data_IF_711531885266
#
_entry.id   IF_711531885266
#
_cell.length_a   1.000
_cell.length_b   1.000
_cell.length_c   1.000
_cell.angle_alpha   90.00
_cell.angle_beta   90.00
_cell.angle_gamma   90.00
#
_symmetry.space_group_name_H-M   'P 1'
#
loop_
_entity.id
_entity.type
_entity.pdbx_description
1 polymer ?
#
# COMPACT_ATOMS: atom_id res chain seq x y z
N UNK A 1 33.76 11.65 52.03
CA UNK A 1 33.60 11.88 50.65
C UNK A 1 31.89 11.97 50.78
N UNK A 2 31.14 12.33 51.29
CA UNK A 2 29.80 11.69 50.91
C UNK A 2 29.10 13.16 49.74
N UNK A 3 29.11 14.39 50.92
CA UNK A 3 28.74 15.56 50.52
C UNK A 3 28.58 16.04 49.18
N UNK A 4 29.82 15.56 48.43
CA UNK A 4 29.86 15.95 47.23
C UNK A 4 29.08 15.23 46.07
N UNK A 5 29.22 13.47 46.52
CA UNK A 5 27.70 12.71 45.90
C UNK A 5 26.74 12.84 46.10
N UNK A 6 26.00 13.32 47.06
CA UNK A 6 24.60 13.88 47.26
C UNK A 6 24.50 15.23 46.36
N UNK A 7 24.93 16.31 46.47
CA UNK A 7 24.92 17.39 45.52
C UNK A 7 25.23 16.97 44.14
N UNK A 8 26.26 16.05 43.47
CA UNK A 8 25.52 15.90 41.97
C UNK A 8 24.50 14.97 41.92
N UNK A 9 23.93 14.30 42.79
CA UNK A 9 22.71 13.55 42.79
C UNK A 9 21.98 14.23 42.79
N UNK A 10 21.57 15.09 43.14
CA UNK A 10 20.28 16.32 43.52
C UNK A 10 20.58 16.96 42.23
N UNK A 11 21.60 17.27 41.89
CA UNK A 11 21.55 18.19 40.77
C UNK A 11 20.77 17.82 39.63
N UNK A 12 21.63 16.68 39.22
CA UNK A 12 21.26 15.44 38.65
C UNK A 12 19.89 15.65 37.99
N UNK A 13 19.42 14.93 39.09
CA UNK A 13 17.63 14.98 39.20
C UNK A 13 16.85 15.98 39.23
N UNK A 14 17.06 17.16 39.48
CA UNK A 14 16.31 18.07 39.19
C UNK A 14 16.89 18.49 38.16
N UNK A 15 17.65 18.70 37.49
CA UNK A 15 17.86 18.71 35.53
C UNK A 15 16.99 17.91 34.73
N UNK A 16 17.03 16.48 35.31
CA UNK A 16 16.14 15.68 34.79
C UNK A 16 14.39 16.02 34.60
N UNK A 17 14.33 16.08 35.85
CA UNK A 17 12.54 16.09 36.08
C UNK A 17 12.68 17.46 35.11
N UNK A 18 13.51 18.79 35.54
CA UNK A 18 12.96 20.08 34.97
C UNK A 18 13.34 19.94 32.81
N UNK A 19 14.07 19.14 32.53
CA UNK A 19 13.86 18.63 31.07
C UNK A 19 12.75 17.66 30.58
N UNK A 20 12.28 16.85 31.39
CA UNK A 20 10.78 16.51 30.86
C UNK A 20 9.51 17.15 30.38
N UNK A 21 9.38 18.24 30.95
CA UNK A 21 8.47 19.12 30.27
C UNK A 21 8.73 20.01 29.14
N UNK A 22 10.11 20.11 28.71
CA UNK A 22 10.67 20.62 27.43
C UNK A 22 10.94 19.66 26.62
N UNK A 23 10.84 18.07 27.02
CA UNK A 23 10.58 17.16 25.68
C UNK A 23 9.34 16.38 25.38
N UNK A 24 8.63 16.57 26.64
CA UNK A 24 7.40 16.58 26.11
C UNK A 24 6.71 17.46 25.16
N UNK A 25 7.18 19.00 25.18
CA UNK A 25 7.01 20.13 24.20
C UNK A 25 7.52 20.34 23.16
N UNK A 26 9.03 19.46 23.26
CA UNK A 26 9.62 19.22 22.11
C UNK A 26 8.84 18.63 21.39
N UNK A 27 8.71 17.24 21.40
CA UNK A 27 8.11 16.18 21.16
C UNK A 27 6.45 16.36 20.21
N UNK A 28 5.82 17.37 21.11
CA UNK A 28 4.62 17.79 20.45
C UNK A 28 4.19 18.52 19.14
N UNK A 29 5.89 19.66 19.43
CA UNK A 29 6.27 20.28 18.25
C UNK A 29 6.58 19.22 17.06
N UNK A 30 7.45 18.39 17.42
CA UNK A 30 8.08 17.16 16.15
C UNK A 30 6.87 16.50 15.66
N UNK A 31 5.74 16.10 16.60
CA UNK A 31 4.55 15.22 15.94
C UNK A 31 3.33 16.12 15.01
N UNK A 32 3.71 17.70 15.25
CA UNK A 32 2.79 18.45 14.28
C UNK A 32 3.26 18.56 13.44
N UNK A 33 5.19 18.62 13.37
CA UNK A 33 5.83 19.07 11.97
C UNK A 33 5.98 17.30 11.12
N UNK A 34 5.92 16.19 11.99
CA UNK A 34 6.35 14.80 11.33
C UNK A 34 4.53 14.93 10.78
N UNK A 35 3.55 15.34 11.41
CA UNK A 35 2.08 15.10 10.98
C UNK A 35 1.84 16.12 9.21
N UNK A 36 2.44 17.21 9.24
CA UNK A 36 2.56 17.90 8.06
C UNK A 36 3.33 17.38 7.04
N UNK A 37 4.25 16.69 7.37
CA UNK A 37 5.62 16.06 6.07
C UNK A 37 4.18 14.59 5.96
N UNK A 38 3.82 13.83 6.63
CA UNK A 38 3.13 12.53 6.76
C UNK A 38 1.87 13.03 5.67
N UNK A 39 1.06 14.34 6.08
CA UNK A 39 0.01 14.52 4.94
C UNK A 39 0.90 14.69 3.61
N UNK A 40 1.74 15.86 3.18
CA UNK A 40 2.32 15.82 2.09
C UNK A 40 3.26 14.23 1.02
N UNK A 41 3.85 13.65 2.29
CA UNK A 41 3.68 12.26 2.25
C UNK A 41 2.99 11.23 0.93
N UNK A 42 1.49 11.34 2.09
CA UNK A 42 0.86 10.90 1.49
C UNK A 42 0.07 11.47 0.34
N UNK A 43 0.01 12.68 0.16
CA UNK A 43 -0.28 13.22 -1.47
C UNK A 43 0.53 13.01 -2.07
N UNK A 44 1.86 12.84 -2.24
CA UNK A 44 2.60 12.61 -3.11
C UNK A 44 2.44 10.77 -3.51
N UNK A 45 2.41 10.20 -2.62
CA UNK A 45 2.01 8.98 -3.30
C UNK A 45 0.71 8.63 -3.65
N UNK A 46 0.10 9.21 -3.05
CA UNK A 46 -1.60 9.05 -4.06
C UNK A 46 -1.03 9.68 -5.52
N UNK A 47 -0.78 10.50 -5.91
CA UNK A 47 0.12 11.46 -7.57
C UNK A 47 0.88 10.00 -7.80
N UNK A 48 2.02 9.42 -7.05
CA UNK A 48 2.86 8.63 -7.72
C UNK A 48 1.64 7.12 -8.07
N UNK A 49 0.88 6.89 -7.20
CA UNK A 49 -0.19 5.84 -7.61
C UNK A 49 -1.25 6.42 -8.85
N UNK A 50 -1.46 7.63 -8.81
CA UNK A 50 -2.82 8.29 -9.85
C UNK A 50 -1.72 7.84 -11.11
N UNK A 51 -0.81 8.19 -11.34
CA UNK A 51 0.50 8.26 -12.33
C UNK A 51 0.42 6.70 -13.12
N UNK A 52 0.89 6.03 -12.16
CA UNK A 52 0.99 4.83 -12.58
C UNK A 52 -0.23 3.83 -12.71
N UNK A 53 -1.58 4.10 -12.77
CA UNK A 53 -2.67 3.98 -12.74
C UNK A 53 -3.10 3.09 -14.26
N UNK A 54 -3.13 4.15 -14.93
CA UNK A 54 -3.22 3.85 -16.33
C UNK A 54 -2.35 2.37 -16.86
N UNK A 55 -0.98 2.51 -16.52
CA UNK A 55 0.15 1.27 -17.25
C UNK A 55 -0.83 -0.11 -16.29
N UNK A 56 -0.62 0.16 -14.94
CA UNK A 56 -1.02 -1.08 -14.37
C UNK A 56 -2.21 -1.57 -14.81
N UNK A 57 -3.86 -0.73 -14.64
CA UNK A 57 -4.86 -0.89 -15.61
C UNK A 57 -4.62 -2.02 -16.71
N UNK A 58 -3.89 -1.25 -17.73
CA UNK A 58 -3.70 -1.88 -19.14
C UNK A 58 -3.35 -3.18 -19.09
N UNK A 59 -1.57 -3.36 -18.12
CA UNK A 59 -1.04 -4.17 -17.88
C UNK A 59 -2.39 -5.11 -17.48
N UNK A 60 -3.16 -5.16 -16.21
CA UNK A 60 -3.46 -6.29 -15.91
C UNK A 60 -4.86 -6.66 -16.30
N UNK A 61 -5.27 -5.73 -17.34
CA UNK A 61 -6.55 -6.15 -18.28
C UNK A 61 -5.65 -6.47 -19.62
N UNK A 62 -4.35 -6.71 -19.96
CA UNK A 62 -3.56 -7.64 -20.84
C UNK A 62 -3.67 -9.05 -20.68
N UNK A 63 -3.46 -9.16 -19.23
CA UNK A 63 -2.71 -10.00 -18.65
C UNK A 63 -4.28 -11.17 -18.16
N UNK A 64 -5.54 -10.33 -17.80
CA UNK A 64 -6.65 -11.34 -17.35
C UNK A 64 -7.07 -11.81 -19.57
N UNK A 65 -7.24 -10.90 -20.23
CA UNK A 65 -7.34 -10.77 -21.65
C UNK A 65 -6.67 -12.27 -21.99
N UNK A 66 -5.32 -12.32 -21.58
CA UNK A 66 -4.58 -12.91 -22.69
C UNK A 66 -5.12 -14.38 -21.72
N UNK A 67 -4.87 -14.46 -20.10
CA UNK A 67 -5.63 -15.66 -19.50
C UNK A 67 -7.00 -16.33 -20.06
N UNK A 68 -7.76 -15.61 -20.28
CA UNK A 68 -8.91 -15.75 -21.07
C UNK A 68 -8.70 -16.25 -22.20
N UNK A 69 -7.96 -15.96 -22.96
CA UNK A 69 -7.46 -16.31 -24.81
C UNK A 69 -7.24 -18.17 -24.68
N UNK A 70 -6.10 -18.17 -23.39
CA UNK A 70 -5.33 -19.12 -23.07
C UNK A 70 -6.69 -20.12 -22.93
N UNK A 71 -7.34 -19.65 -21.77
CA UNK A 71 -8.51 -21.00 -21.41
C UNK A 71 -9.53 -21.26 -22.71
N UNK A 72 -9.89 -19.93 -23.51
CA UNK A 72 -10.67 -20.38 -24.41
C UNK A 72 -10.47 -21.18 -25.82
N UNK A 73 -8.33 -21.29 -26.22
CA UNK A 73 -7.76 -22.12 -26.84
C UNK A 73 -8.36 -23.56 -26.26
N UNK A 74 -7.88 -23.46 -24.86
CA UNK A 74 -7.89 -25.25 -24.28
C UNK A 74 -9.02 -25.42 -24.36
N UNK A 75 -10.16 -24.69 -24.04
CA UNK A 75 -11.45 -25.46 -24.22
C UNK A 75 -12.00 -25.83 -25.60
N UNK A 76 -11.37 -24.84 -26.81
CA UNK A 76 -11.42 -25.04 -28.06
C UNK A 76 -10.92 -26.44 -28.78
N UNK A 77 -9.79 -26.69 -28.02
CA UNK A 77 -8.75 -27.96 -28.29
C UNK A 77 -9.59 -29.41 -27.64
N UNK A 78 -10.31 -28.64 -26.56
CA UNK A 78 -11.03 -30.10 -25.84
C UNK A 78 -12.17 -30.66 -26.93
N UNK A 79 -13.14 -29.38 -27.34
CA UNK A 79 -14.21 -29.52 -28.36
C UNK A 79 -13.61 -30.58 -29.56
N UNK A 80 -12.22 -30.03 -30.02
CA UNK A 80 -11.55 -30.80 -31.48
C UNK A 80 -11.19 -32.64 -30.87
N UNK A 81 -11.59 -32.54 -29.49
CA UNK A 81 -11.29 -34.20 -29.48
C UNK A 81 -9.60 -34.16 -28.96
N UNK A 82 -9.07 -33.29 -28.50
CA UNK A 82 -7.63 -33.12 -28.33
C UNK A 82 -7.47 -34.08 -26.94
N UNK A 83 -6.70 -34.73 -26.53
CA UNK A 83 -6.30 -35.41 -25.39
C UNK A 83 -5.75 -34.42 -24.13
N UNK A 84 -6.64 -34.37 -22.74
CA UNK A 84 -6.04 -33.84 -21.82
C UNK A 84 -4.84 -34.01 -21.57
N UNK A 85 -3.58 -32.64 -21.47
CA UNK A 85 -2.20 -33.22 -20.64
C UNK A 85 -2.65 -33.06 -19.56
N UNK A 86 -1.47 -33.87 -18.51
CA UNK A 86 -1.71 -34.47 -17.51
C UNK A 86 -1.50 -33.00 -16.62
N UNK A 87 -1.02 -31.71 -17.11
CA UNK A 87 -1.16 -30.77 -16.11
C UNK A 87 -2.13 -29.64 -16.48
N UNK A 88 -2.98 -29.98 -17.23
CA UNK A 88 -3.66 -28.88 -17.80
C UNK A 88 -4.88 -28.54 -17.16
N UNK A 89 -5.77 -29.23 -15.99
CA UNK A 89 -6.32 -28.73 -15.01
C UNK A 89 -5.91 -28.26 -13.74
N UNK A 90 -4.20 -27.88 -13.46
CA UNK A 90 -3.65 -27.13 -13.28
C UNK A 90 -3.44 -25.92 -13.52
N UNK A 91 -3.24 -25.96 -14.80
CA UNK A 91 -3.03 -24.64 -15.45
C UNK A 91 -4.41 -23.90 -15.52
N UNK A 92 -5.66 -24.72 -15.27
CA UNK A 92 -6.91 -23.62 -15.60
C UNK A 92 -7.06 -23.25 -14.78
N UNK A 93 -6.88 -24.11 -13.19
CA UNK A 93 -7.18 -23.12 -12.10
C UNK A 93 -6.02 -22.49 -11.63
N UNK A 94 -4.92 -22.54 -12.01
CA UNK A 94 -4.14 -21.23 -12.21
C UNK A 94 -4.84 -19.82 -13.07
N UNK A 95 -4.69 -20.13 -14.28
CA UNK A 95 -5.19 -18.83 -14.62
C UNK A 95 -6.50 -18.47 -13.72
N UNK A 96 -7.65 -19.35 -13.66
CA UNK A 96 -8.81 -19.00 -12.69
C UNK A 96 -8.22 -17.82 -11.45
N UNK A 97 -7.44 -18.07 -11.06
CA UNK A 97 -6.72 -17.80 -9.66
C UNK A 97 -6.59 -16.61 -9.90
N UNK A 98 -5.32 -16.25 -11.02
CA UNK A 98 -4.43 -15.32 -11.44
C UNK A 98 -5.69 -14.15 -12.10
N UNK A 99 -6.84 -14.53 -12.48
CA UNK A 99 -7.47 -13.74 -12.84
C UNK A 99 -8.28 -13.07 -11.59
N UNK A 100 -8.97 -13.60 -10.96
CA UNK A 100 -9.43 -13.21 -9.75
C UNK A 100 -8.66 -12.67 -8.73
N UNK A 101 -6.88 -12.84 -8.68
CA UNK A 101 -6.06 -11.92 -8.14
C UNK A 101 -6.10 -10.30 -8.51
N UNK A 102 -6.08 -11.08 -9.99
CA UNK A 102 -5.70 -9.36 -10.94
C UNK A 102 -7.35 -8.14 -10.71
N UNK A 103 -8.29 -8.66 -10.56
CA UNK A 103 -9.06 -8.25 -10.10
C UNK A 103 -9.43 -7.92 -8.89
N UNK A 104 -9.11 -8.42 -7.79
CA UNK A 104 -9.17 -7.87 -6.37
C UNK A 104 -7.53 -6.94 -6.44
N UNK A 105 -6.67 -7.27 -6.87
CA UNK A 105 -5.80 -6.15 -7.41
C UNK A 105 -6.25 -4.95 -7.44
N UNK A 106 -6.52 -5.01 -8.68
CA UNK A 106 -7.41 -3.39 -9.05
C UNK A 106 -8.56 -3.21 -8.33
N UNK A 107 -9.06 -3.59 -7.92
CA UNK A 107 -10.11 -2.90 -6.89
C UNK A 107 -9.71 -1.98 -5.58
N UNK A 108 -8.46 -3.18 -5.25
CA UNK A 108 -7.61 -2.88 -3.61
C UNK A 108 -7.32 -1.45 -4.10
N UNK A 109 -6.00 -1.44 -5.37
CA UNK A 109 -6.05 -0.20 -5.83
C UNK A 109 -6.78 0.98 -5.85
N UNK A 110 -8.15 0.81 -6.77
CA UNK A 110 -8.72 1.84 -6.53
C UNK A 110 -9.72 1.98 -5.11
N UNK A 111 -9.66 1.32 -4.16
CA UNK A 111 -10.00 1.56 -2.66
C UNK A 111 -8.76 2.27 -2.03
N UNK A 112 -7.89 1.82 -2.25
CA UNK A 112 -6.74 2.92 -1.82
C UNK A 112 -6.74 4.02 -2.27
N UNK A 113 -6.58 4.23 -3.73
CA UNK A 113 -6.42 5.47 -4.29
C UNK A 113 -8.12 6.65 -3.73
N UNK A 114 -9.20 5.67 -3.57
CA UNK A 114 -10.11 6.42 -2.64
C UNK A 114 -9.79 7.05 -1.38
N UNK A 115 -9.03 5.88 -0.40
CA UNK A 115 -8.96 6.43 0.68
C UNK A 115 -7.83 7.72 0.85
N UNK A 116 -6.82 7.43 0.02
CA UNK A 116 -5.65 8.52 -0.14
C UNK A 116 -6.36 10.01 -0.52
N UNK A 117 -7.19 9.72 -1.66
CA UNK A 117 -7.94 10.94 -1.73
C UNK A 117 -8.09 12.15 -1.11
N UNK A 118 -7.69 13.21 -1.37
CA UNK A 118 -7.66 14.83 -1.00
C UNK A 118 -9.21 14.98 -1.07
N UNK A 119 -10.02 15.55 -0.10
CA UNK A 119 -11.25 15.93 -0.22
C UNK A 119 -11.58 16.96 -1.41
N UNK A 120 -10.93 17.33 -2.05
CA UNK A 120 -11.09 18.30 -3.17
C UNK A 120 -10.76 17.31 -4.47
N UNK A 121 -10.69 16.08 -4.79
CA UNK A 121 -10.23 15.17 -5.88
C UNK A 121 -11.37 13.70 -5.82
N UNK A 122 -12.25 13.71 -4.70
CA UNK A 122 -12.97 12.78 -4.84
C UNK A 122 -14.09 12.70 -5.86
N UNK A 123 -14.16 13.74 -6.56
CA UNK A 123 -15.51 13.84 -7.49
C UNK A 123 -14.83 14.18 -8.71
N UNK A 124 -13.90 14.23 -8.90
CA UNK A 124 -13.34 13.97 -10.14
C UNK A 124 -12.57 13.24 -11.36
N UNK A 125 -11.96 11.92 -9.97
CA UNK A 125 -11.63 10.85 -10.21
C UNK A 125 -12.35 9.15 -10.73
N UNK A 126 -13.47 9.67 -10.98
CA UNK A 126 -14.91 8.57 -10.20
C UNK A 126 -16.28 8.86 -11.65
N UNK A 127 -15.71 10.33 -12.56
CA UNK A 127 -16.63 10.29 -13.48
C UNK A 127 -16.03 9.98 -14.72
#
# INVERSE_FOLDING_TARGET
MDILSTHKLKTEEKNSISRQPILITVMRIVMRVVRKILKICVFFLFLFLLFIRRPIIILTQFMVGGSFLVLFMLWYGYMLGAKPYEHQTAMVIGYIIFVFLGLAANWGYDALLLRLAPPEYELILFQ
#
